data_IF_912213918666
#
_entry.id   IF_912213918666
#
_cell.length_a   1.000
_cell.length_b   1.000
_cell.length_c   1.000
_cell.angle_alpha   90.00
_cell.angle_beta   90.00
_cell.angle_gamma   90.00
#
_symmetry.space_group_name_H-M   'P 1'
#
loop_
_entity.id
_entity.type
_entity.pdbx_description
1 polymer ?
#
# COMPACT_ATOMS: atom_id res chain seq x y z
N UNK A 1 -2.92 -24.33 16.15
CA UNK A 1 -1.94 -23.65 14.91
C UNK A 1 -2.97 -22.21 14.27
N UNK A 2 -2.19 -21.22 14.22
CA UNK A 2 -2.49 -19.54 14.03
C UNK A 2 -2.41 -20.06 12.30
N UNK A 3 -3.60 -19.95 11.36
CA UNK A 3 -3.41 -19.46 10.37
C UNK A 3 -2.35 -18.33 10.25
N UNK A 4 -1.29 -18.69 9.33
CA UNK A 4 -0.26 -17.05 9.03
C UNK A 4 -1.20 -16.62 7.69
N UNK A 5 -2.18 -15.29 8.17
CA UNK A 5 -2.72 -14.46 7.20
C UNK A 5 -2.01 -13.90 6.50
N UNK A 6 -2.14 -13.90 4.89
CA UNK A 6 -1.27 -13.42 4.22
C UNK A 6 -1.44 -11.97 4.08
N UNK A 7 -0.53 -10.97 4.23
CA UNK A 7 -0.81 -9.36 4.45
C UNK A 7 -0.69 -8.55 3.05
N UNK A 8 -1.70 -7.69 2.84
CA UNK A 8 -1.48 -7.29 1.30
C UNK A 8 -1.16 -5.90 1.46
N UNK A 9 0.31 -5.02 1.30
CA UNK A 9 0.31 -3.53 1.64
C UNK A 9 -0.49 -3.41 -0.15
N UNK A 10 -1.65 -2.33 0.59
CA UNK A 10 -2.57 -0.94 -0.26
C UNK A 10 -1.53 0.07 -0.49
N UNK A 11 -1.04 0.57 -1.55
CA UNK A 11 -0.49 1.77 -1.12
C UNK A 11 -1.30 2.98 -2.55
N UNK A 12 -1.79 4.03 -1.71
CA UNK A 12 -2.72 5.29 -2.36
C UNK A 12 -1.91 6.33 -2.34
N UNK A 13 -2.79 7.18 -3.09
CA UNK A 13 -2.00 8.19 -3.70
C UNK A 13 -1.94 9.43 -1.96
N UNK A 14 -2.57 9.56 -1.41
CA UNK A 14 -2.96 10.11 -0.18
C UNK A 14 -4.25 10.20 1.07
N UNK A 15 -3.60 10.68 2.11
CA UNK A 15 -5.00 10.42 3.02
C UNK A 15 -6.18 11.36 3.20
N UNK A 16 -7.05 11.33 2.76
CA UNK A 16 -8.11 11.99 2.98
C UNK A 16 -8.31 12.88 3.70
N UNK A 17 -8.61 14.46 3.48
CA UNK A 17 -8.43 15.38 4.52
C UNK A 17 -10.03 15.53 5.20
N UNK A 18 -11.39 15.29 4.47
CA UNK A 18 -12.68 15.75 4.75
C UNK A 18 -14.02 14.73 5.00
N UNK A 19 -12.90 13.27 4.82
CA UNK A 19 -13.91 11.98 5.06
C UNK A 19 -13.37 11.15 5.70
N UNK A 20 -13.81 10.02 6.26
CA UNK A 20 -13.30 8.77 6.84
C UNK A 20 -12.55 7.77 5.76
N UNK A 21 -12.36 8.33 4.58
CA UNK A 21 -12.19 7.41 3.59
C UNK A 21 -12.84 6.06 3.36
N UNK A 22 -14.16 5.71 4.04
CA UNK A 22 -14.58 4.16 4.00
C UNK A 22 -15.20 3.88 2.90
N UNK A 23 -15.10 4.55 1.62
CA UNK A 23 -15.33 3.92 0.46
C UNK A 23 -14.28 3.48 -0.15
N UNK A 24 -12.95 4.22 -0.03
CA UNK A 24 -12.10 3.76 -0.02
C UNK A 24 -11.14 2.51 0.50
N UNK A 25 -11.33 2.62 1.60
CA UNK A 25 -10.87 1.24 2.43
C UNK A 25 -11.67 0.33 2.46
N UNK A 26 -13.06 0.29 2.11
CA UNK A 26 -13.71 -0.96 2.06
C UNK A 26 -13.67 -1.67 0.26
N UNK A 27 -13.02 -0.64 -0.76
CA UNK A 27 -13.05 -1.35 -1.94
C UNK A 27 -11.73 -1.68 -2.15
N UNK A 28 -10.52 -1.38 -1.30
CA UNK A 28 -9.47 -2.20 -1.27
C UNK A 28 -9.53 -3.24 0.01
N UNK A 29 -10.13 -3.52 0.90
CA UNK A 29 -10.53 -4.50 1.65
C UNK A 29 -11.34 -5.68 1.12
N UNK A 30 -11.98 -5.24 -0.36
CA UNK A 30 -12.73 -5.83 -1.11
C UNK A 30 -11.80 -6.92 -2.05
N UNK A 31 -10.91 -6.20 -2.72
CA UNK A 31 -9.87 -6.19 -3.40
C UNK A 31 -8.64 -7.55 -2.59
N UNK A 32 -8.17 -7.02 -1.31
CA UNK A 32 -7.89 -8.22 -0.14
C UNK A 32 -8.23 -9.46 -0.38
N UNK A 33 -9.76 -9.45 0.11
CA UNK A 33 -10.41 -10.94 0.01
C UNK A 33 -10.47 -11.27 -1.37
N UNK A 34 -10.76 -10.84 -2.10
CA UNK A 34 -11.17 -10.97 -3.55
C UNK A 34 -9.36 -12.34 -4.07
N UNK A 35 -8.39 -10.99 -3.59
CA UNK A 35 -6.51 -11.90 -3.90
C UNK A 35 -6.24 -12.87 -2.30
N UNK A 36 -7.43 -13.11 -1.73
CA UNK A 36 -7.07 -14.41 -0.64
C UNK A 36 -5.90 -13.58 0.54
N UNK A 37 -5.96 -12.19 0.56
CA UNK A 37 -5.32 -11.84 1.87
C UNK A 37 -6.52 -11.34 2.95
N UNK A 38 -5.69 -12.26 4.32
CA UNK A 38 -6.50 -11.85 5.03
C UNK A 38 -6.23 -10.72 6.43
N UNK A 39 -5.39 -10.39 5.78
CA UNK A 39 -4.33 -8.84 6.69
C UNK A 39 -4.46 -7.37 5.41
N UNK A 40 -4.48 -6.33 5.87
CA UNK A 40 -4.60 -5.53 4.88
C UNK A 40 -3.90 -4.09 5.48
N UNK A 41 -2.75 -3.75 4.90
CA UNK A 41 -2.02 -2.54 5.90
C UNK A 41 -2.41 -1.52 4.57
N UNK A 42 -2.34 -0.01 4.90
CA UNK A 42 -2.26 1.07 3.77
C UNK A 42 -1.30 2.37 4.19
N UNK A 43 -0.49 2.50 3.36
CA UNK A 43 0.09 3.36 3.00
C UNK A 43 -0.23 4.26 1.60
N UNK A 44 0.62 5.65 2.01
CA UNK A 44 0.14 6.70 1.29
C UNK A 44 1.71 7.32 0.05
N UNK A 45 1.76 7.07 -1.13
CA UNK A 45 2.68 8.13 -1.62
C UNK A 45 3.05 9.56 -1.24
N UNK A 46 2.20 10.13 -0.53
CA UNK A 46 1.72 11.67 -0.01
C UNK A 46 1.12 11.75 1.26
N UNK A 47 1.93 12.11 2.17
CA UNK A 47 1.21 12.31 3.80
C UNK A 47 0.09 13.52 3.79
N UNK A 48 0.08 14.48 2.71
CA UNK A 48 -0.58 15.31 2.76
C UNK A 48 -1.66 15.53 2.61
N UNK A 49 -2.74 15.60 3.45
CA UNK A 49 -4.19 15.13 3.84
C UNK A 49 -4.93 16.24 2.59
N UNK A 50 -5.20 16.05 1.61
CA UNK A 50 -5.92 16.62 0.51
C UNK A 50 -7.21 15.83 0.39
N UNK A 51 -8.50 16.39 -0.43
CA UNK A 51 -9.34 16.32 -0.90
C UNK A 51 -9.20 15.23 -1.90
N UNK A 52 -8.77 16.03 -3.13
CA UNK A 52 -8.28 15.16 -4.14
C UNK A 52 -7.01 15.53 -4.95
N UNK A 53 -6.78 15.38 -6.16
CA UNK A 53 -5.05 15.11 -7.08
C UNK A 53 -5.41 16.79 -7.42
N UNK A 54 -6.39 17.62 -7.47
CA UNK A 54 -6.63 19.03 -7.88
C UNK A 54 -5.87 19.82 -6.34
N UNK A 55 -6.20 19.61 -5.57
CA UNK A 55 -5.43 20.46 -4.55
C UNK A 55 -4.37 19.88 -4.39
N UNK A 56 -3.79 18.95 -4.43
CA UNK A 56 -2.04 18.25 -4.65
C UNK A 56 -1.31 18.88 -5.38
N UNK A 57 -2.17 19.44 -6.51
CA UNK A 57 -1.28 20.11 -7.83
C UNK A 57 -1.18 21.34 -7.76
N UNK A 58 -1.56 21.87 -6.21
CA UNK A 58 -1.76 23.35 -6.63
C UNK A 58 -0.77 23.84 -4.54
N UNK A 59 -0.36 22.71 -3.93
CA UNK A 59 0.66 23.18 -3.08
C UNK A 59 1.93 23.31 -4.05
N UNK A 60 2.30 24.43 -3.26
CA UNK A 60 3.58 24.95 -2.85
C UNK A 60 4.81 23.77 -2.71
N UNK A 61 4.74 23.01 -1.95
CA UNK A 61 5.57 22.03 -1.65
C UNK A 61 4.95 20.91 -0.70
N UNK A 62 5.39 19.83 -1.23
CA UNK A 62 4.66 18.32 -0.82
C UNK A 62 5.37 17.65 0.61
N UNK A 63 4.73 17.49 1.07
CA UNK A 63 5.36 16.45 2.57
C UNK A 63 6.52 16.30 2.52
N UNK A 64 7.78 16.21 3.53
CA UNK A 64 8.85 15.47 3.02
C UNK A 64 9.01 13.76 3.52
N UNK A 65 9.57 13.54 1.62
CA UNK A 65 9.86 12.19 1.57
C UNK A 65 10.47 11.35 2.31
N UNK A 66 11.32 11.33 3.47
CA UNK A 66 12.11 10.15 3.59
C UNK A 66 11.58 9.38 4.57
N UNK A 67 10.21 10.05 5.59
CA UNK A 67 9.87 9.45 6.40
C UNK A 67 8.31 8.20 6.09
N UNK A 68 8.04 9.14 4.84
CA UNK A 68 6.91 8.32 4.06
C UNK A 68 7.61 7.39 3.73
N UNK A 69 8.95 7.27 2.91
CA UNK A 69 9.46 6.44 2.16
C UNK A 69 10.00 5.15 3.33
N UNK A 70 10.57 5.53 4.11
CA UNK A 70 11.19 4.45 5.33
C UNK A 70 10.05 4.08 5.85
N UNK A 71 8.45 4.48 6.23
CA UNK A 71 7.35 3.58 6.42
C UNK A 71 6.74 2.61 5.14
N UNK A 72 7.09 2.97 4.28
CA UNK A 72 6.84 2.06 2.72
C UNK A 72 7.76 0.77 3.10
N UNK A 73 8.99 1.24 2.74
CA UNK A 73 10.10 0.22 2.81
C UNK A 73 9.76 -1.07 3.75
N UNK A 74 9.50 -0.34 5.37
CA UNK A 74 9.14 -0.96 6.51
C UNK A 74 8.17 -2.27 6.12
N UNK A 75 6.91 -1.94 5.53
CA UNK A 75 5.95 -2.01 5.22
C UNK A 75 5.77 -3.40 3.94
N UNK A 76 6.70 -2.71 2.95
CA UNK A 76 7.12 -4.03 2.06
C UNK A 76 7.80 -5.07 2.44
N UNK A 77 8.67 -5.15 3.72
CA UNK A 77 9.74 -6.05 4.03
C UNK A 77 8.39 -7.48 4.97
N UNK A 78 7.29 -6.64 5.16
CA UNK A 78 6.33 -7.25 6.18
C UNK A 78 5.26 -7.69 5.09
N UNK A 79 4.87 -7.26 3.98
CA UNK A 79 3.84 -7.94 3.19
C UNK A 79 4.17 -9.08 2.16
N UNK A 80 3.02 -9.57 1.99
CA UNK A 80 2.95 -10.60 1.49
C UNK A 80 2.73 -10.29 -0.33
N UNK A 81 2.15 -9.23 -0.29
CA UNK A 81 1.57 -8.67 -1.68
C UNK A 81 1.74 -7.63 -1.74
N UNK A 82 1.54 -6.27 -2.37
CA UNK A 82 1.19 -5.31 -3.18
C UNK A 82 -0.04 -4.51 -3.86
N UNK A 83 -0.92 -3.81 -3.78
CA UNK A 83 -1.49 -3.37 -4.51
C UNK A 83 -1.56 -1.52 -4.72
N UNK A 84 -1.34 -1.49 -5.81
CA UNK A 84 -1.47 -0.09 -6.40
C UNK A 84 -2.61 0.82 -6.49
N UNK A 85 -2.74 2.20 -5.81
CA UNK A 85 -4.04 2.54 -6.18
C UNK A 85 -4.36 4.06 -6.04
N UNK A 86 -2.78 4.46 -6.69
CA UNK A 86 -2.98 5.90 -6.36
C UNK A 86 -3.00 6.79 -7.23
N UNK A 87 -4.05 6.30 -8.51
CA UNK A 87 -4.44 7.45 -9.60
C UNK A 87 -3.68 7.12 -10.37
N UNK A 88 -4.64 7.33 -11.82
CA UNK A 88 -4.07 7.21 -13.24
C UNK A 88 -3.93 8.34 -13.69
N UNK A 89 -4.92 9.58 -13.09
CA UNK A 89 -5.09 11.41 -14.08
C UNK A 89 -5.37 11.95 -13.30
N UNK A 90 -5.03 13.56 -13.18
CA UNK A 90 -5.29 14.71 -12.89
C UNK A 90 -4.04 15.04 -11.93
N UNK A 91 -2.74 14.34 -12.15
CA UNK A 91 -1.94 14.97 -12.03
C UNK A 91 -1.02 16.14 -13.19
N UNK A 92 -0.42 17.28 -12.72
CA UNK A 92 -0.07 18.10 -13.34
C UNK A 92 1.15 18.66 -12.81
N UNK A 93 1.82 19.41 -13.80
CA UNK A 93 2.82 20.19 -13.11
C UNK A 93 4.20 19.50 -12.44
N UNK A 94 4.15 19.95 -11.54
CA UNK A 94 5.79 19.27 -10.32
C UNK A 94 5.43 18.17 -9.78
N UNK A 95 3.48 18.21 -9.06
CA UNK A 95 3.50 17.51 -8.47
C UNK A 95 3.58 16.15 -9.56
N UNK A 96 3.00 15.96 -10.84
CA UNK A 96 3.17 14.56 -11.65
C UNK A 96 4.66 14.28 -11.81
N UNK A 97 5.66 14.91 -11.63
CA UNK A 97 6.82 14.46 -11.66
C UNK A 97 7.31 13.46 -10.41
N UNK A 98 6.85 14.39 -9.64
CA UNK A 98 7.31 14.02 -7.78
C UNK A 98 6.23 12.98 -8.01
N UNK A 99 5.05 12.85 -8.08
CA UNK A 99 4.21 11.17 -8.45
C UNK A 99 5.02 10.06 -9.15
N UNK A 100 5.53 10.85 -10.19
CA UNK A 100 6.11 9.49 -11.14
C UNK A 100 7.53 9.61 -10.30
N UNK A 101 7.73 9.86 -9.73
CA UNK A 101 9.96 9.72 -9.14
C UNK A 101 9.10 8.67 -8.13
N UNK A 102 8.00 8.66 -6.55
CA UNK A 102 8.21 8.39 -6.17
C UNK A 102 7.71 7.44 -6.09
N UNK A 103 5.89 6.66 -7.39
CA UNK A 103 5.64 5.75 -7.73
C UNK A 103 7.24 4.38 -8.37
N UNK A 104 8.04 5.43 -8.83
CA UNK A 104 9.31 4.84 -9.63
C UNK A 104 10.20 4.09 -8.72
N UNK A 105 10.20 4.48 -7.33
CA UNK A 105 11.36 4.55 -6.23
C UNK A 105 10.34 2.90 -5.82
N UNK A 106 8.83 3.43 -5.75
CA UNK A 106 7.60 1.95 -4.80
C UNK A 106 8.27 0.95 -5.75
N UNK A 107 8.13 0.96 -7.29
CA UNK A 107 8.24 -0.12 -7.92
C UNK A 107 9.89 -0.81 -7.99
N UNK A 108 11.31 0.18 -7.21
CA UNK A 108 12.24 -0.29 -7.20
C UNK A 108 12.44 -1.12 -5.90
N UNK A 109 11.49 -0.61 -4.92
CA UNK A 109 11.82 -0.73 -3.96
C UNK A 109 11.32 -2.27 -3.33
N UNK A 110 9.47 -2.50 -3.70
CA UNK A 110 9.09 -3.95 -4.20
C UNK A 110 9.54 -4.72 -4.78
N UNK A 111 10.66 -4.69 -5.71
CA UNK A 111 11.57 -5.45 -6.22
C UNK A 111 12.22 -6.13 -5.15
N UNK A 112 13.09 -4.72 -4.80
CA UNK A 112 14.10 -5.25 -3.98
C UNK A 112 13.50 -5.75 -2.57
N UNK A 113 12.97 -5.80 -2.35
CA UNK A 113 11.87 -6.64 -1.22
C UNK A 113 11.19 -8.18 -1.27
N UNK A 114 12.05 -8.32 -3.07
CA UNK A 114 11.21 -9.66 -3.19
C UNK A 114 9.73 -9.94 -3.79
N UNK A 115 8.99 -8.75 -3.89
CA UNK A 115 7.80 -8.32 -4.79
C UNK A 115 7.96 -8.41 -6.24
N UNK A 116 7.90 -9.78 -7.12
CA UNK A 116 8.11 -10.30 -8.36
C UNK A 116 6.82 -9.13 -8.96
N UNK A 117 5.73 -8.75 -8.41
CA UNK A 117 4.56 -8.54 -9.01
C UNK A 117 3.60 -7.16 -8.08
N UNK A 118 3.47 -6.36 -8.79
CA UNK A 118 2.03 -5.69 -7.80
C UNK A 118 0.70 -5.27 -8.65
N UNK A 119 -0.17 -5.68 -7.66
CA UNK A 119 -1.57 -5.76 -8.26
C UNK A 119 -1.80 -4.43 -8.01
N UNK A 120 -2.65 -4.50 -9.49
CA UNK A 120 -3.46 -3.21 -10.32
C UNK A 120 -5.03 -3.75 -10.79
N UNK A 121 -5.85 -2.65 -10.74
CA UNK A 121 -7.04 -2.43 -11.35
C UNK A 121 -6.71 -2.31 -12.63
N UNK A 122 -7.25 -3.08 -14.45
CA UNK A 122 -7.09 -3.15 -15.52
C UNK A 122 -5.20 -3.17 -15.91
N UNK A 123 -4.05 -3.30 -15.18
CA UNK A 123 -2.82 -3.28 -15.51
C UNK A 123 -2.33 -1.52 -14.86
N UNK A 124 -3.53 -0.88 -14.20
CA UNK A 124 -2.95 0.46 -13.85
C UNK A 124 -3.29 0.81 -12.37
N UNK A 125 -2.43 1.57 -11.80
CA UNK A 125 -2.68 2.15 -10.46
C UNK A 125 -3.80 2.75 -9.94
N UNK A 126 -5.01 2.21 -10.48
CA UNK A 126 -6.51 3.37 -10.71
C UNK A 126 -6.86 3.42 -9.18
N UNK A 127 -7.18 4.85 -8.87
CA UNK A 127 -7.58 4.79 -7.25
C UNK A 127 -8.64 3.97 -7.11
N UNK A 128 -9.12 3.80 -5.65
CA UNK A 128 -9.73 2.84 -5.36
C UNK A 128 -11.51 3.45 -5.36
N UNK A 129 -11.22 4.64 -5.11
CA UNK A 129 -12.38 5.68 -5.70
C UNK A 129 -13.39 5.33 -6.76
N UNK A 130 -12.29 4.90 -8.11
CA UNK A 130 -13.16 4.79 -9.23
C UNK A 130 -12.93 3.33 -9.65
N UNK A 131 -13.10 2.35 -8.96
CA UNK A 131 -13.12 1.05 -9.53
C UNK A 131 -14.32 0.43 -9.94
N UNK A 132 -15.19 0.79 -9.09
CA UNK A 132 -16.97 0.58 -9.19
C UNK A 132 -17.20 1.40 -10.75
N UNK A 133 -16.57 2.84 -11.31
CA UNK A 133 -16.83 3.15 -12.41
C UNK A 133 -16.26 2.23 -13.53
N UNK A 134 -15.12 1.76 -13.36
CA UNK A 134 -14.30 0.99 -14.00
C UNK A 134 -14.73 -0.28 -13.98
N UNK A 135 -15.81 -0.77 -13.41
CA UNK A 135 -15.66 -2.18 -13.42
C UNK A 135 -17.59 -2.52 -13.98
N UNK A 136 -18.03 -0.95 -14.31
CA UNK A 136 -19.37 -0.95 -14.16
C UNK A 136 -19.83 -1.78 -15.36
N UNK A 137 -20.86 -2.06 -15.85
CA UNK A 137 -21.08 -3.27 -16.81
C UNK A 137 -21.54 -2.55 -17.77
N UNK A 138 -21.57 -1.35 -18.21
CA UNK A 138 -22.01 -0.80 -19.30
C UNK A 138 -20.73 -0.05 -20.22
N UNK A 139 -19.88 -1.00 -19.52
CA UNK A 139 -18.12 -0.98 -20.22
C UNK A 139 -18.19 -2.40 -20.64
N UNK A 140 -17.91 -3.38 -20.70
CA UNK A 140 -18.38 -4.73 -21.19
C UNK A 140 -17.25 -4.89 -20.77
N UNK A 141 -16.36 -4.26 -19.69
CA UNK A 141 -14.96 -5.05 -19.11
C UNK A 141 -14.99 -6.46 -18.78
N UNK A 142 -16.11 -7.05 -18.04
CA UNK A 142 -16.23 -8.07 -16.86
C UNK A 142 -17.47 -8.45 -17.65
N UNK A 143 -17.76 -10.09 -17.01
CA UNK A 143 -18.97 -10.58 -17.41
C UNK A 143 -20.43 -10.05 -17.00
N UNK A 144 -20.04 -9.08 -15.65
CA UNK A 144 -21.51 -8.74 -14.89
C UNK A 144 -21.26 -9.12 -13.58
N UNK A 145 -22.59 -9.23 -12.75
CA UNK A 145 -22.15 -9.98 -10.86
C UNK A 145 -21.74 -8.54 -10.06
N UNK A 146 -21.50 -9.37 -9.14
CA UNK A 146 -21.11 -8.35 -7.72
C UNK A 146 -19.83 -7.35 -8.10
N UNK A 147 -19.60 -6.45 -7.34
CA UNK A 147 -18.46 -5.80 -7.45
C UNK A 147 -17.11 -6.52 -7.23
N UNK A 148 -17.15 -7.46 -6.18
CA UNK A 148 -16.22 -8.55 -6.01
C UNK A 148 -15.96 -9.14 -7.29
N UNK A 149 -16.79 -9.88 -7.90
CA UNK A 149 -16.73 -10.54 -8.75
C UNK A 149 -16.02 -10.17 -9.97
N UNK A 150 -16.64 -9.14 -10.39
CA UNK A 150 -16.33 -8.13 -11.46
C UNK A 150 -14.86 -7.42 -11.26
N UNK A 151 -14.53 -7.63 -9.98
CA UNK A 151 -12.90 -7.27 -9.28
C UNK A 151 -11.94 -7.83 -9.64
N UNK A 152 -12.65 -9.74 -9.43
CA UNK A 152 -11.44 -10.64 -9.48
C UNK A 152 -11.25 -10.70 -10.90
N UNK A 153 -11.69 -10.45 -12.21
CA UNK A 153 -11.64 -10.14 -13.73
C UNK A 153 -10.73 -9.02 -14.03
N UNK A 154 -10.28 -8.08 -13.29
CA UNK A 154 -9.91 -6.95 -13.63
C UNK A 154 -8.38 -6.53 -12.79
N UNK A 155 -8.36 -7.73 -11.22
CA UNK A 155 -6.93 -7.31 -11.03
C UNK A 155 -6.19 -8.31 -11.25
N UNK A 156 -5.12 -7.42 -11.82
CA UNK A 156 -4.12 -7.64 -12.36
C UNK A 156 -2.81 -7.74 -11.62
N UNK A 157 -1.69 -8.95 -11.74
CA UNK A 157 -0.39 -8.91 -11.13
C UNK A 157 0.56 -7.48 -12.92
N UNK A 158 0.97 -7.12 -12.17
CA UNK A 158 1.91 -6.08 -13.09
C UNK A 158 3.26 -6.46 -12.47
N UNK A 159 4.18 -6.54 -13.48
CA UNK A 159 5.40 -7.42 -12.95
C UNK A 159 6.16 -6.23 -12.50
N UNK A 160 6.94 -6.48 -11.75
CA UNK A 160 7.86 -4.93 -11.05
C UNK A 160 9.01 -4.91 -11.96
N UNK A 161 9.64 -3.89 -12.59
CA UNK A 161 10.81 -3.86 -12.67
C UNK A 161 11.99 -4.76 -11.95
N UNK A 162 12.57 -5.43 -12.49
CA UNK A 162 13.81 -6.10 -12.77
C UNK A 162 14.73 -5.48 -11.49
N UNK A 163 15.38 -5.73 -10.00
CA UNK A 163 16.23 -5.31 -9.67
C UNK A 163 17.40 -5.10 -10.37
N UNK A 164 17.78 -3.42 -10.27
CA UNK A 164 18.97 -3.10 -10.93
C UNK A 164 20.44 -3.72 -10.29
N UNK A 165 21.03 -4.73 -11.42
CA UNK A 165 22.12 -5.46 -10.99
C UNK A 165 23.11 -4.68 -10.31
N UNK A 166 23.41 -4.71 -9.31
CA UNK A 166 24.56 -4.52 -8.78
C UNK A 166 23.99 -3.17 -7.06
N UNK A 167 22.78 -3.14 -6.85
CA UNK A 167 22.78 -2.01 -5.84
C UNK A 167 22.42 -2.90 -4.75
N UNK A 168 22.82 -2.69 -3.43
CA UNK A 168 22.80 -3.28 -2.34
C UNK A 168 21.46 -2.93 -1.65
N UNK A 169 21.18 -4.57 -1.03
CA UNK A 169 20.08 -4.47 -0.20
C UNK A 169 19.35 -3.22 0.39
N UNK A 170 18.42 -2.66 0.50
CA UNK A 170 17.70 -1.86 1.58
C UNK A 170 18.17 -2.56 2.98
N UNK A 171 18.40 -1.87 3.79
CA UNK A 171 18.84 -2.55 5.08
C UNK A 171 17.92 -3.46 5.48
N UNK A 172 17.75 -4.66 5.92
CA UNK A 172 16.68 -5.22 6.81
C UNK A 172 16.22 -4.92 7.48
N UNK A 173 14.72 -4.19 7.76
CA UNK A 173 13.98 -3.52 8.75
C UNK A 173 14.38 -5.46 9.64
N UNK A 174 14.77 -3.97 10.74
CA UNK A 174 15.25 -4.56 12.02
C UNK A 174 13.88 -5.65 12.24
N UNK A 175 13.51 -7.07 12.75
CA UNK A 175 12.52 -7.61 12.86
C UNK A 175 12.17 -7.26 14.26
N UNK A 176 10.89 -7.07 14.82
CA UNK A 176 10.43 -6.93 16.24
C UNK A 176 10.57 -8.34 17.11
N UNK A 177 10.40 -8.80 16.03
CA UNK A 177 9.97 -10.22 17.11
C UNK A 177 10.99 -11.14 17.85
N UNK A 178 11.91 -10.21 18.69
CA UNK A 178 13.21 -10.86 19.40
C UNK A 178 12.94 -10.15 20.69
N UNK A 179 12.06 -9.87 21.14
CA UNK A 179 11.91 -9.12 22.70
C UNK A 179 10.61 -9.63 23.15
N UNK A 180 10.58 -10.64 23.71
CA UNK A 180 9.68 -11.69 24.94
C UNK A 180 10.89 -12.66 25.01
N UNK A 181 11.08 -12.70 26.95
CA UNK A 181 12.09 -13.40 27.52
C UNK A 181 13.12 -12.45 27.94
N UNK A 182 13.05 -12.24 29.38
CA UNK A 182 13.28 -12.49 30.58
C UNK A 182 12.47 -11.76 31.87
N UNK A 183 11.11 -12.37 32.31
CA UNK A 183 10.93 -12.05 33.51
C UNK A 183 11.97 -12.80 34.50
N UNK A 184 12.61 -11.58 35.09
CA UNK A 184 13.13 -12.07 36.20
C UNK A 184 12.34 -11.89 37.45
N UNK A 185 12.20 -12.90 38.75
CA UNK A 185 11.70 -12.89 39.60
C UNK A 185 12.47 -11.98 40.63
N UNK A 186 11.53 -10.96 41.30
CA UNK A 186 11.10 -10.22 42.39
C UNK A 186 11.63 -11.26 43.56
N UNK A 187 12.67 -11.14 44.30
CA UNK A 187 12.63 -11.53 45.85
C UNK A 187 11.92 -10.87 46.37
N UNK A 188 11.22 -11.24 47.63
CA UNK A 188 10.70 -11.03 48.64
C UNK A 188 12.06 -9.98 49.57
N UNK A 189 11.82 -8.68 50.43
CA UNK A 189 12.22 -8.12 51.05
C UNK A 189 11.66 -8.53 52.42
N UNK A 190 12.56 -8.81 53.69
CA UNK A 190 12.05 -9.32 54.59
C UNK A 190 11.77 -8.37 55.68
N UNK A 191 11.10 -8.45 56.90
CA UNK A 191 10.92 -7.30 57.73
C UNK A 191 11.98 -7.27 58.51
N UNK A 192 12.50 -6.09 59.35
CA UNK A 192 12.84 -5.39 60.71
C UNK A 192 12.87 -4.50 60.27
N UNK A 193 11.99 -3.06 61.63
CA UNK A 193 11.86 -3.76 62.89
C UNK A 193 10.18 -2.63 63.45
#
# INVERSE_FOLDING_TARGET
>A
MAVNQLRLLAVLLNPPRSTSGARTLGAVQRAAAVLGFGDLTIANLFADRTMDVIELNHLDSHSPWPANQSQIATQLSLADGVLAGWGVAGASGAFRCERARRAQWLYTAAAAAGHETIWMVGGEPRHPSRWHQFVADAHGRTPGGSFEERLAHVLVAVPTPAPAAGRTPLPAAVSPRAQLGEKRPTRPVARSL
#
